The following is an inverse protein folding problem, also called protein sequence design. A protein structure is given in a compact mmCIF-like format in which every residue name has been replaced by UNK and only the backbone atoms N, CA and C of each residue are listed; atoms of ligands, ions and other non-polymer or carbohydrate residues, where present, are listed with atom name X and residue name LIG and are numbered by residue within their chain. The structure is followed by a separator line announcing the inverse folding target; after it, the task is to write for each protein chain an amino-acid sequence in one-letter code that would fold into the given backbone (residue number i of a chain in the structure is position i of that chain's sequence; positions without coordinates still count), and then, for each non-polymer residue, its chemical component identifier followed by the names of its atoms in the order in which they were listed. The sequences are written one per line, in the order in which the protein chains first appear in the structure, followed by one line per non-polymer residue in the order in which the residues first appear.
data_IF_370277845673
#
_entry.id   IF_370277845673
#
_cell.length_a   1.000
_cell.length_b   1.000
_cell.length_c   1.000
_cell.angle_alpha   90.00
_cell.angle_beta   90.00
_cell.angle_gamma   90.00
#
_symmetry.space_group_name_H-M   'P 1'
#
loop_
_entity.id
_entity.type
_entity.pdbx_description
1 polymer ?
#
# COMPACT_ATOMS: atom_id res chain seq x y z
N UNK A 1 -0.95 20.51 11.05
CA UNK A 1 -1.04 20.50 9.46
C UNK A 1 0.38 19.68 8.94
N UNK A 2 0.43 18.53 8.51
CA UNK A 2 1.20 17.58 7.96
C UNK A 2 1.36 18.60 6.22
N UNK A 3 2.13 19.16 6.25
CA UNK A 3 2.81 19.84 4.99
C UNK A 3 2.68 18.35 4.31
N UNK A 4 1.93 18.33 3.46
CA UNK A 4 1.66 16.69 2.07
C UNK A 4 2.88 16.65 1.07
N UNK A 5 3.86 16.40 1.38
CA UNK A 5 4.88 16.01 1.00
C UNK A 5 4.99 13.86 0.57
N UNK A 6 4.82 14.27 -0.54
CA UNK A 6 4.59 13.20 -0.93
C UNK A 6 4.68 12.76 -2.50
N UNK A 7 5.66 11.44 -2.89
CA UNK A 7 5.75 11.43 -4.21
C UNK A 7 5.27 9.74 -4.28
N UNK A 8 5.37 9.61 -5.65
CA UNK A 8 4.88 7.65 -6.37
C UNK A 8 6.10 7.73 -7.44
N UNK A 9 6.46 6.33 -6.96
CA UNK A 9 7.06 5.67 -7.68
C UNK A 9 6.91 4.93 -8.86
N UNK A 10 6.52 5.37 -9.84
CA UNK A 10 5.84 4.31 -11.21
C UNK A 10 7.11 4.19 -12.00
N UNK A 11 7.11 2.20 -12.02
CA UNK A 11 7.74 1.09 -12.54
C UNK A 11 7.39 0.50 -13.22
N UNK A 12 7.91 0.28 -14.81
CA UNK A 12 7.49 -0.57 -15.60
C UNK A 12 8.14 -0.71 -16.30
N UNK A 13 7.76 -1.15 -17.80
CA UNK A 13 8.34 -1.43 -19.26
C UNK A 13 7.88 -0.06 -20.13
N UNK A 14 7.36 1.04 -19.67
CA UNK A 14 6.96 1.80 -20.87
C UNK A 14 8.14 2.90 -21.19
N UNK A 15 8.15 3.84 -22.14
CA UNK A 15 8.42 4.76 -22.42
C UNK A 15 8.72 5.47 -21.63
N UNK A 16 9.48 6.19 -20.78
CA UNK A 16 9.14 7.04 -19.48
C UNK A 16 9.47 8.41 -20.12
N UNK A 17 10.16 8.69 -21.31
CA UNK A 17 9.46 10.29 -22.06
C UNK A 17 8.47 10.11 -22.71
N UNK A 18 7.92 9.42 -23.18
CA UNK A 18 6.98 9.66 -24.02
C UNK A 18 6.11 9.78 -22.78
N UNK A 19 5.88 9.12 -21.64
CA UNK A 19 4.73 9.49 -20.45
C UNK A 19 5.20 11.02 -20.16
N UNK A 20 5.99 11.03 -19.98
CA UNK A 20 6.53 12.76 -19.55
C UNK A 20 6.14 13.54 -20.04
N UNK A 21 6.25 13.57 -21.94
CA UNK A 21 5.93 14.10 -22.76
C UNK A 21 4.74 14.68 -22.21
N UNK A 22 3.69 13.50 -22.24
CA UNK A 22 2.42 13.70 -22.43
C UNK A 22 1.69 14.57 -21.36
N UNK A 23 2.41 14.28 -20.44
CA UNK A 23 2.20 14.79 -18.79
C UNK A 23 2.23 16.27 -19.10
N UNK A 24 3.51 16.69 -19.96
CA UNK A 24 3.69 18.45 -20.35
C UNK A 24 2.93 19.03 -21.22
N UNK A 25 2.60 17.87 -22.05
CA UNK A 25 1.62 18.68 -23.63
C UNK A 25 0.25 18.33 -22.91
N UNK A 26 0.02 18.48 -21.98
CA UNK A 26 -2.09 18.14 -20.90
C UNK A 26 -1.66 19.23 -19.63
N UNK A 27 -0.42 19.56 -19.39
CA UNK A 27 -0.28 20.48 -18.55
C UNK A 27 0.55 21.72 -18.35
N UNK A 28 0.42 22.47 -17.50
CA UNK A 28 1.34 23.85 -17.60
C UNK A 28 2.85 23.14 -16.80
N UNK A 29 3.45 23.06 -17.38
CA UNK A 29 5.02 22.01 -16.64
C UNK A 29 6.46 22.83 -17.46
N UNK A 30 7.03 23.38 -16.54
CA UNK A 30 8.42 23.94 -16.85
C UNK A 30 9.80 23.30 -16.25
N UNK A 31 10.45 23.44 -17.10
CA UNK A 31 11.38 22.44 -17.12
C UNK A 31 12.81 23.05 -15.72
N UNK A 32 13.21 22.26 -14.71
CA UNK A 32 13.88 22.62 -13.93
C UNK A 32 15.08 22.12 -13.53
N UNK A 33 15.87 22.39 -12.85
CA UNK A 33 17.08 21.51 -12.23
C UNK A 33 17.73 21.84 -11.67
N UNK A 34 18.10 20.57 -10.47
CA UNK A 34 18.88 20.35 -9.07
C UNK A 34 19.92 19.45 -9.38
N UNK A 35 21.36 19.58 -9.12
CA UNK A 35 21.89 18.97 -8.78
C UNK A 35 22.53 18.20 -9.95
N UNK A 36 22.36 18.48 -11.31
CA UNK A 36 22.68 18.18 -12.30
C UNK A 36 21.13 17.62 -13.14
N UNK A 37 20.90 17.07 -12.50
CA UNK A 37 19.06 15.95 -12.82
C UNK A 37 18.33 17.26 -13.47
N UNK A 38 17.78 17.21 -14.36
CA UNK A 38 16.30 17.41 -15.07
C UNK A 38 15.03 17.14 -14.26
N UNK A 39 13.94 17.92 -13.94
CA UNK A 39 12.61 17.78 -13.81
C UNK A 39 11.47 18.34 -14.18
N UNK A 40 10.19 18.09 -14.38
CA UNK A 40 9.41 19.20 -14.63
C UNK A 40 8.66 19.53 -13.43
N UNK A 41 8.02 20.85 -13.62
CA UNK A 41 7.29 21.48 -12.66
C UNK A 41 5.92 22.08 -13.05
N UNK A 42 4.95 21.66 -12.49
CA UNK A 42 4.16 22.14 -12.87
C UNK A 42 3.75 23.82 -12.41
N UNK A 43 3.53 24.62 -13.21
CA UNK A 43 3.48 25.97 -12.73
C UNK A 43 1.69 26.13 -12.78
N UNK A 44 1.34 26.08 -11.40
CA UNK A 44 -0.12 26.78 -11.26
C UNK A 44 -0.37 28.13 -10.39
N UNK A 45 -1.48 29.00 -10.91
CA UNK A 45 -1.43 29.79 -9.94
C UNK A 45 -2.34 29.96 -8.99
N UNK A 46 -2.24 28.48 -8.95
CA UNK A 46 -3.26 28.02 -7.45
C UNK A 46 -2.55 27.67 -6.04
N UNK A 47 -1.39 27.37 -6.50
CA UNK A 47 -0.06 26.82 -5.69
C UNK A 47 0.15 25.79 -5.34
N UNK A 48 -0.67 24.88 -6.46
CA UNK A 48 -0.09 22.84 -6.09
C UNK A 48 0.78 23.09 -7.12
N UNK A 49 2.00 22.89 -7.46
CA UNK A 49 3.00 22.26 -7.72
C UNK A 49 3.46 20.90 -7.68
N UNK A 50 2.87 20.06 -9.02
CA UNK A 50 2.92 18.80 -8.88
C UNK A 50 4.52 19.06 -9.55
N UNK A 51 5.66 17.80 -9.62
CA UNK A 51 6.76 17.52 -10.18
C UNK A 51 6.97 16.09 -11.02
N UNK A 52 7.38 16.29 -12.11
CA UNK A 52 7.80 14.92 -12.66
C UNK A 52 9.42 14.82 -12.87
N UNK A 53 10.29 13.81 -11.95
CA UNK A 53 11.26 13.13 -13.15
C UNK A 53 11.40 11.91 -13.26
N UNK A 54 12.10 12.00 -14.44
CA UNK A 54 12.47 10.39 -14.80
C UNK A 54 13.90 9.88 -13.75
N UNK A 55 14.26 8.74 -13.37
CA UNK A 55 15.03 8.75 -12.46
C UNK A 55 16.22 7.76 -13.10
N UNK A 56 15.22 6.62 -13.65
CA UNK A 56 15.98 5.59 -14.88
C UNK A 56 14.62 5.08 -15.74
N UNK A 57 15.58 4.14 -16.61
CA UNK A 57 14.65 3.83 -17.78
C UNK A 57 13.34 3.10 -17.18
N UNK A 58 12.45 3.67 -17.80
CA UNK A 58 10.68 3.00 -16.98
C UNK A 58 10.49 3.01 -15.13
N UNK A 59 11.20 4.16 -14.80
CA UNK A 59 11.33 4.81 -13.57
C UNK A 59 10.93 6.19 -13.50
N UNK A 60 10.14 6.34 -13.55
CA UNK A 60 9.62 8.20 -13.05
C UNK A 60 9.02 8.14 -11.46
N UNK A 61 9.09 9.68 -11.29
CA UNK A 61 8.67 9.63 -9.71
C UNK A 61 7.73 10.87 -10.21
N UNK A 62 6.49 10.66 -9.49
CA UNK A 62 5.47 11.86 -9.69
C UNK A 62 5.79 12.42 -8.23
N UNK A 63 5.71 13.91 -8.05
CA UNK A 63 5.97 14.37 -6.79
C UNK A 63 4.49 15.25 -6.30
N UNK A 64 4.54 16.02 -4.99
CA UNK A 64 3.73 16.77 -5.02
C UNK A 64 3.86 18.29 -4.76
N UNK A 65 5.21 18.52 -5.21
CA UNK A 65 6.29 19.76 -4.95
C UNK A 65 7.70 19.38 -5.56
N UNK A 66 8.46 20.24 -5.40
CA UNK A 66 10.07 20.47 -6.01
C UNK A 66 10.94 19.49 -5.18
N UNK A 67 10.37 20.06 -3.52
CA UNK A 67 11.15 19.41 -2.81
C UNK A 67 11.29 18.06 -2.56
N UNK A 68 10.50 17.28 -3.14
CA UNK A 68 10.11 15.88 -2.71
C UNK A 68 11.33 15.51 -3.93
N UNK A 69 11.30 15.90 -5.07
CA UNK A 69 12.05 15.57 -5.87
C UNK A 69 13.79 15.81 -5.76
N UNK A 70 14.06 16.66 -5.02
CA UNK A 70 15.51 17.30 -4.13
C UNK A 70 15.85 16.04 -3.63
N UNK A 71 14.72 15.89 -2.35
CA UNK A 71 15.46 14.94 -1.36
C UNK A 71 15.70 13.80 -2.36
N UNK A 72 14.98 13.54 -2.76
CA UNK A 72 15.14 12.03 -3.95
C UNK A 72 16.68 12.00 -4.41
N UNK A 73 16.85 13.43 -4.80
CA UNK A 73 18.59 13.84 -5.17
C UNK A 73 19.18 13.27 -4.69
N UNK A 74 18.99 14.14 -3.44
CA UNK A 74 20.12 14.22 -2.80
C UNK A 74 20.82 12.69 -1.73
N UNK A 75 19.25 12.42 -1.67
CA UNK A 75 19.06 10.78 -0.94
C UNK A 75 20.19 9.53 -1.87
N UNK A 76 19.65 9.94 -3.53
CA UNK A 76 20.53 9.13 -4.54
C UNK A 76 22.20 9.94 -4.84
N UNK A 77 22.48 10.60 -4.39
CA UNK A 77 23.75 11.71 -3.81
C UNK A 77 24.69 11.36 -2.91
N UNK A 78 24.02 11.07 -1.78
CA UNK A 78 24.53 10.42 -0.44
C UNK A 78 24.47 11.86 0.08
N UNK A 79 24.29 12.96 -0.43
CA UNK A 79 24.20 14.27 0.90
C UNK A 79 22.91 14.29 1.52
N UNK A 80 21.47 12.93 1.72
CA UNK A 80 20.72 12.62 2.17
C UNK A 80 20.66 11.77 3.10
N UNK A 81 20.73 11.11 4.29
CA UNK A 81 19.86 9.56 4.49
C UNK A 81 18.86 9.43 4.04
N UNK A 82 18.89 7.74 3.39
CA UNK A 82 17.73 6.85 2.98
C UNK A 82 17.05 6.69 4.19
N UNK A 83 15.34 6.81 4.29
CA UNK A 83 14.64 5.76 5.07
C UNK A 83 15.79 4.85 5.95
N UNK A 84 15.51 4.08 6.57
CA UNK A 84 16.11 2.94 7.10
C UNK A 84 15.50 2.41 8.54
N UNK A 85 16.13 1.55 8.88
CA UNK A 85 15.42 0.72 9.99
C UNK A 85 14.12 -0.29 9.38
N UNK A 86 13.71 -0.89 10.69
CA UNK A 86 12.57 -1.84 10.49
C UNK A 86 11.66 -2.13 9.68
N UNK A 87 10.76 -0.88 8.94
CA UNK A 87 9.53 -0.52 8.26
C UNK A 87 10.24 -0.90 6.99
N UNK A 88 11.67 -0.32 6.89
CA UNK A 88 12.05 -0.27 5.15
C UNK A 88 12.51 -1.63 5.38
N UNK A 89 13.23 -2.31 6.48
CA UNK A 89 13.55 -3.97 6.35
C UNK A 89 12.21 -4.50 6.06
N UNK A 90 11.20 -4.35 6.51
CA UNK A 90 9.85 -5.37 6.45
C UNK A 90 9.47 -4.94 4.89
N UNK A 91 9.75 -3.95 4.36
CA UNK A 91 9.24 -3.39 2.73
C UNK A 91 9.96 -4.02 1.62
N UNK A 92 11.64 -4.11 1.80
CA UNK A 92 12.80 -5.13 1.66
C UNK A 92 12.43 -6.33 1.31
N UNK A 93 11.83 -6.85 2.36
CA UNK A 93 11.92 -8.46 2.48
C UNK A 93 10.44 -8.82 1.51
N UNK A 94 9.57 -7.99 1.41
CA UNK A 94 8.82 -7.96 0.50
C UNK A 94 8.89 -8.68 -1.00
N UNK A 95 8.67 -9.73 -1.49
CA UNK A 95 8.96 -10.14 -3.39
C UNK A 95 8.46 -9.04 -3.70
N UNK A 96 9.54 -9.13 -5.35
CA UNK A 96 8.87 -8.25 -6.20
C UNK A 96 7.37 -8.40 -6.33
N UNK A 97 6.70 -7.15 -6.65
CA UNK A 97 5.06 -7.28 -7.02
C UNK A 97 4.63 -6.18 -7.78
N UNK A 98 3.14 -6.17 -8.15
CA UNK A 98 2.56 -5.08 -8.52
C UNK A 98 2.32 -3.86 -8.01
N UNK A 99 2.33 -3.85 -6.50
CA UNK A 99 1.65 -2.87 -5.63
C UNK A 99 2.95 -3.88 -4.64
N UNK A 100 3.22 -2.69 -3.81
CA UNK A 100 4.07 -2.93 -2.67
C UNK A 100 4.13 -1.92 -1.57
N UNK A 101 3.22 -2.44 -0.19
CA UNK A 101 3.34 -0.92 0.59
C UNK A 101 3.52 -1.58 1.89
N UNK A 102 4.20 -1.03 2.61
CA UNK A 102 4.45 -0.57 4.18
C UNK A 102 3.85 0.40 4.70
N UNK A 103 3.93 0.24 5.72
CA UNK A 103 3.47 1.56 7.06
C UNK A 103 3.48 0.91 8.44
N UNK A 104 3.54 2.20 8.94
CA UNK A 104 3.35 1.73 10.51
C UNK A 104 1.97 2.32 10.97
N UNK A 105 1.29 1.52 11.55
CA UNK A 105 0.00 1.35 11.97
C UNK A 105 -0.03 3.07 12.98
N UNK A 106 -0.80 4.44 12.61
CA UNK A 106 -0.76 5.23 13.50
C UNK A 106 -1.37 5.04 14.51
N UNK A 107 -1.39 5.02 16.00
CA UNK A 107 -2.07 5.21 17.17
C UNK A 107 -3.43 5.77 16.86
N UNK A 108 -3.56 6.73 16.63
CA UNK A 108 -4.97 7.45 16.02
C UNK A 108 -5.88 6.44 15.37
N UNK A 109 -5.32 4.93 14.47
CA UNK A 109 -6.36 4.24 13.86
C UNK A 109 -6.25 2.91 15.07
N UNK A 110 -5.59 2.82 15.53
CA UNK A 110 -5.48 1.57 16.77
C UNK A 110 -6.35 2.18 17.83
N UNK A 111 -6.64 3.25 18.48
CA UNK A 111 -7.64 3.87 18.73
C UNK A 111 -8.88 3.47 18.54
N UNK A 112 -8.78 3.81 17.23
CA UNK A 112 -10.35 4.18 16.37
C UNK A 112 -11.24 2.64 16.22
N UNK A 113 -10.26 1.78 15.71
CA UNK A 113 -10.40 0.43 15.91
C UNK A 113 -11.12 -0.22 17.45
N UNK A 114 -10.12 -0.20 18.46
CA UNK A 114 -10.35 -0.20 19.71
C UNK A 114 -12.01 0.45 20.07
N UNK A 115 -11.83 1.33 19.78
CA UNK A 115 -13.38 2.28 20.40
C UNK A 115 -14.70 1.68 19.51
N UNK A 116 -14.17 0.89 17.92
CA UNK A 116 -15.15 0.60 17.26
C UNK A 116 -15.94 -0.88 18.28
N UNK A 117 -15.38 -1.26 19.09
CA UNK A 117 -15.99 -2.33 19.90
C UNK A 117 -17.25 -2.20 20.08
N UNK A 118 -18.04 -2.49 19.47
CA UNK A 118 -19.45 -2.73 19.95
C UNK A 118 -20.14 -4.48 19.79
N UNK A 119 -19.12 -5.41 19.87
CA UNK A 119 -19.77 -6.92 19.59
C UNK A 119 -19.04 -7.64 20.86
N UNK A 120 -18.59 -8.99 20.47
CA UNK A 120 -18.03 -9.89 22.56
C UNK A 120 -16.31 -9.96 21.69
N UNK A 121 -15.80 -9.28 20.59
CA UNK A 121 -14.87 -9.47 20.32
C UNK A 121 -13.92 -8.69 20.98
N UNK A 122 -12.37 -9.40 21.37
CA UNK A 122 -11.44 -8.73 22.30
C UNK A 122 -10.45 -7.78 20.95
N UNK A 123 -10.46 -6.56 20.74
CA UNK A 123 -9.59 -5.74 20.21
C UNK A 123 -8.24 -5.18 20.64
N UNK A 124 -8.19 -5.83 21.70
CA UNK A 124 -7.12 -4.98 22.48
C UNK A 124 -5.85 -5.25 21.90
N UNK A 125 -5.58 -6.27 21.70
CA UNK A 125 -4.59 -7.37 20.74
C UNK A 125 -4.01 -6.17 18.94
N UNK A 126 -5.06 -5.56 18.61
CA UNK A 126 -4.76 -4.35 17.60
C UNK A 126 -3.63 -3.08 18.22
N UNK A 127 -3.52 -2.60 19.60
CA UNK A 127 -2.57 -1.74 19.99
C UNK A 127 -0.90 -2.63 20.06
N UNK A 128 -1.23 -3.69 19.75
CA UNK A 128 0.12 -4.49 19.41
C UNK A 128 0.88 -4.40 18.03
N UNK A 129 0.00 -4.12 16.86
CA UNK A 129 -0.06 -4.09 15.90
C UNK A 129 1.51 -3.00 15.47
N UNK A 130 2.43 -3.16 15.37
CA UNK A 130 3.54 -2.09 14.81
C UNK A 130 3.76 -1.68 13.02
N UNK A 131 3.63 -2.68 12.62
CA UNK A 131 3.79 -2.64 11.03
C UNK A 131 3.01 -3.53 10.07
N UNK A 132 2.42 -3.40 9.21
CA UNK A 132 1.66 -4.07 8.32
C UNK A 132 2.26 -3.46 6.64
N UNK A 133 2.24 -4.69 6.04
CA UNK A 133 3.27 -4.97 5.04
C UNK A 133 1.98 -5.52 4.05
N UNK A 134 1.70 -5.37 2.76
CA UNK A 134 0.90 -5.86 1.56
C UNK A 134 1.38 -5.76 0.55
N UNK A 135 1.39 -6.68 -0.18
CA UNK A 135 1.78 -7.60 -1.98
C UNK A 135 1.10 -7.66 -2.44
N UNK A 136 0.90 -7.19 -3.21
CA UNK A 136 0.15 -7.61 -4.91
C UNK A 136 0.77 -7.53 -5.42
N UNK A 137 0.46 -9.33 -6.12
CA UNK A 137 1.02 -10.00 -7.11
C UNK A 137 0.13 -10.57 -8.20
N UNK A 138 0.69 -10.40 -9.61
CA UNK A 138 -0.06 -11.46 -11.05
C UNK A 138 0.87 -12.78 -10.81
N UNK A 139 0.70 -14.40 -10.53
CA UNK A 139 1.32 -14.84 -10.57
C UNK A 139 0.65 -15.99 -11.41
N UNK A 140 0.97 -16.12 -12.89
CA UNK A 140 0.45 -16.52 -14.35
C UNK A 140 -0.81 -16.03 -14.35
N UNK A 141 -1.76 -16.53 -14.25
CA UNK A 141 -2.86 -16.47 -14.06
C UNK A 141 -4.00 -15.95 -13.05
N UNK A 142 -3.06 -16.01 -11.88
CA UNK A 142 -3.92 -15.49 -10.76
C UNK A 142 -3.66 -14.15 -10.09
N UNK A 143 -4.11 -13.89 -9.50
CA UNK A 143 -3.83 -11.93 -8.39
C UNK A 143 -3.72 -12.92 -7.07
N UNK A 144 -2.33 -12.88 -6.59
CA UNK A 144 -1.89 -12.94 -5.39
C UNK A 144 -2.00 -11.87 -3.53
N UNK A 145 -2.54 -12.26 -2.98
CA UNK A 145 -2.31 -10.64 -2.15
C UNK A 145 -1.60 -11.99 -0.56
N UNK A 146 -0.38 -10.72 -0.15
CA UNK A 146 -0.35 -11.18 0.89
C UNK A 146 -0.56 -10.29 2.23
N UNK A 147 -0.52 -9.93 2.88
CA UNK A 147 -0.61 -9.53 3.74
C UNK A 147 0.19 -9.75 5.15
N UNK A 148 1.15 -8.94 5.51
CA UNK A 148 1.87 -9.19 7.04
C UNK A 148 1.33 -8.37 7.77
N UNK A 149 0.76 -9.14 9.16
CA UNK A 149 1.02 -8.09 10.19
C UNK A 149 1.82 -8.62 11.11
N UNK A 150 2.69 -7.44 11.66
CA UNK A 150 3.98 -7.60 12.66
C UNK A 150 3.63 -7.21 14.09
N UNK A 151 3.86 -7.88 14.96
CA UNK A 151 2.93 -7.29 16.69
C UNK A 151 4.70 -7.21 17.01
N UNK A 152 4.06 -6.56 18.48
CA UNK A 152 5.08 -6.37 19.37
C UNK A 152 5.19 -7.76 20.28
N UNK A 153 4.98 -8.81 20.37
CA UNK A 153 4.39 -9.95 20.74
C UNK A 153 3.78 -11.25 19.86
N UNK A 154 4.48 -12.44 20.28
CA UNK A 154 3.56 -13.13 19.77
C UNK A 154 2.47 -13.90 20.10
N UNK A 155 1.92 -13.83 21.65
CA UNK A 155 0.30 -13.46 21.98
C UNK A 155 -0.46 -12.36 20.95
N UNK A 156 -0.32 -11.31 20.73
CA UNK A 156 -1.23 -10.61 20.40
C UNK A 156 -0.99 -10.81 18.79
N UNK A 157 -0.41 -11.53 18.25
CA UNK A 157 -0.26 -12.00 16.85
C UNK A 157 -1.24 -13.07 17.02
N UNK A 158 -1.06 -14.08 17.51
CA UNK A 158 -2.21 -15.62 17.77
C UNK A 158 -3.69 -15.18 17.58
N UNK A 159 -4.08 -13.71 19.04
CA UNK A 159 -4.97 -13.04 19.22
C UNK A 159 -5.77 -12.41 18.00
N UNK A 160 -4.73 -12.11 17.28
CA UNK A 160 -4.97 -10.72 16.11
C UNK A 160 -5.48 -12.26 14.74
N UNK A 161 -4.92 -13.43 14.88
CA UNK A 161 -5.21 -14.19 13.78
C UNK A 161 -6.10 -14.98 13.97
N UNK A 162 -6.91 -15.27 15.60
CA UNK A 162 -8.12 -15.50 15.98
C UNK A 162 -9.20 -14.85 15.20
N UNK A 163 -9.17 -13.43 15.57
CA UNK A 163 -9.59 -12.76 15.53
C UNK A 163 -9.98 -12.10 14.30
N UNK A 164 -9.25 -12.69 13.36
CA UNK A 164 -9.50 -11.88 11.61
C UNK A 164 -9.88 -13.33 11.25
N UNK A 165 -9.37 -14.64 11.77
CA UNK A 165 -10.37 -15.64 11.31
C UNK A 165 -11.74 -15.55 11.64
N UNK A 166 -12.34 -16.02 12.99
CA UNK A 166 -13.49 -15.35 13.60
C UNK A 166 -14.33 -14.40 12.39
N UNK A 167 -13.61 -13.19 11.95
CA UNK A 167 -14.49 -12.06 11.04
C UNK A 167 -14.20 -12.75 9.68
N UNK A 168 -13.57 -13.38 9.31
CA UNK A 168 -13.91 -14.14 7.61
C UNK A 168 -15.10 -14.95 8.13
N UNK A 169 -15.26 -16.07 9.13
CA UNK A 169 -16.60 -16.81 9.24
C UNK A 169 -17.46 -16.39 9.02
N UNK A 170 -17.88 -15.20 9.78
CA UNK A 170 -18.82 -14.59 10.25
C UNK A 170 -19.39 -13.91 8.94
N UNK A 171 -18.65 -13.13 8.02
CA UNK A 171 -18.43 -12.44 6.88
C UNK A 171 -18.80 -13.29 5.82
N UNK A 172 -18.52 -14.69 5.45
CA UNK A 172 -18.65 -15.66 4.86
C UNK A 172 -20.29 -16.14 5.06
N UNK A 173 -20.86 -16.02 6.70
CA UNK A 173 -22.25 -16.59 6.87
C UNK A 173 -23.11 -15.77 6.26
N UNK A 174 -22.63 -14.52 5.75
CA UNK A 174 -23.51 -13.12 5.28
C UNK A 174 -23.66 -13.29 4.12
N UNK A 175 -22.54 -13.50 3.07
CA UNK A 175 -22.54 -13.45 1.89
C UNK A 175 -23.62 -14.70 1.04
N UNK A 176 -24.51 -14.04 0.11
CA UNK A 176 -25.23 -14.88 -0.69
C UNK A 176 -24.39 -15.74 -1.71
N UNK A 177 -23.67 -15.25 -2.18
CA UNK A 177 -22.77 -16.25 -3.48
C UNK A 177 -21.65 -16.87 -2.82
N UNK A 178 -22.01 -18.15 -3.69
CA UNK A 178 -21.02 -19.29 -3.22
C UNK A 178 -19.45 -19.13 -4.03
N UNK A 179 -19.43 -18.31 -5.11
CA UNK A 179 -18.06 -18.13 -5.56
C UNK A 179 -17.13 -16.89 -4.66
N UNK A 180 -18.01 -16.23 -4.11
CA UNK A 180 -17.29 -15.16 -2.73
C UNK A 180 -16.87 -16.05 -1.67
N UNK A 181 -17.83 -16.77 -1.44
CA UNK A 181 -17.75 -17.92 -0.05
C UNK A 181 -16.41 -18.65 -0.22
N UNK A 182 -16.45 -19.47 -1.43
CA UNK A 182 -15.18 -20.07 -2.12
C UNK A 182 -14.13 -19.25 -1.88
N UNK A 183 -13.84 -18.31 -2.20
CA UNK A 183 -12.87 -17.15 -2.63
C UNK A 183 -12.74 -17.05 -0.90
N UNK A 184 -13.25 -16.99 0.02
CA UNK A 184 -13.09 -16.87 1.38
C UNK A 184 -12.44 -17.71 2.22
N UNK A 185 -12.87 -19.36 1.36
CA UNK A 185 -12.11 -20.24 2.16
C UNK A 185 -11.00 -20.98 1.71
N UNK A 186 -10.59 -19.88 0.80
CA UNK A 186 -8.98 -19.68 0.03
C UNK A 186 -8.22 -19.10 0.79
N UNK A 187 -8.63 -18.22 1.70
CA UNK A 187 -7.62 -17.58 2.48
C UNK A 187 -7.13 -18.50 3.73
N UNK A 188 -5.50 -17.93 3.57
CA UNK A 188 -4.90 -19.07 4.50
C UNK A 188 -4.31 -17.67 5.52
N UNK A 189 -4.83 -18.05 6.75
CA UNK A 189 -3.69 -17.20 8.21
C UNK A 189 -2.89 -18.24 8.46
N UNK A 190 -1.87 -18.07 8.75
CA UNK A 190 -0.48 -18.39 9.19
C UNK A 190 0.19 -16.92 10.27
N UNK A 191 0.09 -17.99 11.39
CA UNK A 191 0.98 -17.44 12.96
C UNK A 191 1.83 -17.92 12.88
N UNK A 192 2.83 -16.93 12.96
CA UNK A 192 4.65 -17.52 13.10
C UNK A 192 5.44 -16.63 14.21
N UNK A 193 5.47 -16.59 15.42
CA UNK A 193 5.98 -15.78 16.16
C UNK A 193 5.18 -14.74 16.40
N UNK A 194 5.52 -13.34 16.28
CA UNK A 194 4.93 -11.82 16.18
C UNK A 194 4.54 -11.44 14.68
N UNK A 195 4.32 -12.52 14.43
CA UNK A 195 4.10 -11.83 12.99
C UNK A 195 2.47 -12.68 12.52
N UNK A 196 1.38 -12.62 11.72
CA UNK A 196 0.49 -13.12 11.26
C UNK A 196 0.42 -12.23 9.62
N UNK A 197 0.62 -13.22 9.10
CA UNK A 197 0.50 -13.53 7.64
C UNK A 197 -0.67 -14.43 7.07
N UNK A 198 -1.64 -13.29 5.95
CA UNK A 198 -2.56 -13.30 5.35
C UNK A 198 -2.61 -13.85 3.81
N UNK A 199 -3.12 -14.96 3.57
CA UNK A 199 -2.61 -15.11 2.06
C UNK A 199 -3.96 -15.30 1.48
N UNK A 200 -3.83 -14.94 -0.03
CA UNK A 200 -5.21 -15.15 -0.86
C UNK A 200 -4.46 -15.29 -1.89
N UNK A 201 -5.57 -16.23 -2.65
CA UNK A 201 -5.40 -15.87 -4.23
C UNK A 201 -6.28 -16.27 -4.88
N UNK A 202 -6.85 -15.03 -6.43
CA UNK A 202 -8.08 -15.32 -6.84
C UNK A 202 -7.70 -14.88 -8.27
N UNK A 203 -8.78 -14.93 -9.40
CA UNK A 203 -8.79 -14.38 -10.33
C UNK A 203 -9.40 -13.38 -10.64
N UNK A 204 -9.23 -12.62 -11.71
CA UNK A 204 -9.73 -11.32 -11.53
C UNK A 204 -11.57 -11.33 -11.78
N UNK A 205 -12.09 -12.34 -11.99
CA UNK A 205 -13.24 -12.41 -12.63
C UNK A 205 -14.10 -12.79 -10.72
N UNK A 206 -13.50 -13.61 -9.84
CA UNK A 206 -13.71 -13.67 -8.48
C UNK A 206 -13.78 -12.40 -7.80
N UNK A 207 -12.69 -11.71 -8.10
CA UNK A 207 -12.55 -10.44 -7.43
C UNK A 207 -13.92 -9.90 -7.57
N UNK A 208 -14.05 -9.31 -9.22
CA UNK A 208 -15.39 -9.14 -9.34
C UNK A 208 -16.82 -8.86 -8.66
N UNK A 209 -16.33 -10.66 -8.90
CA UNK A 209 -17.67 -11.12 -7.97
C UNK A 209 -17.86 -10.80 -6.38
N UNK A 210 -16.99 -10.80 -5.96
CA UNK A 210 -16.67 -10.29 -3.80
C UNK A 210 -17.05 -8.80 -4.02
N UNK A 211 -16.12 -7.78 -5.11
CA UNK A 211 -16.98 -6.55 -5.01
C UNK A 211 -18.07 -6.65 -5.15
N UNK A 212 -18.64 -6.58 -6.31
CA UNK A 212 -20.10 -7.00 -6.12
C UNK A 212 -21.18 -7.07 -4.80
N UNK A 213 -20.49 -8.30 -4.48
CA UNK A 213 -21.38 -8.96 -3.18
C UNK A 213 -21.30 -7.68 -2.01
N UNK A 214 -19.95 -7.25 -1.86
CA UNK A 214 -19.83 -6.33 -0.71
C UNK A 214 -20.91 -4.64 -0.79
N UNK A 215 -20.71 -4.01 -2.50
CA UNK A 215 -21.71 -3.40 -2.96
C UNK A 215 -22.85 -3.63 -2.41
N UNK A 216 -23.62 -4.67 -2.42
CA UNK A 216 -24.61 -5.41 -1.92
C UNK A 216 -25.19 -5.05 -0.49
N UNK A 217 -24.38 -5.67 0.11
CA UNK A 217 -24.48 -5.99 1.39
C UNK A 217 -24.18 -3.97 2.04
N UNK A 218 -23.19 -3.10 1.57
CA UNK A 218 -23.35 -1.75 1.81
C UNK A 218 -23.59 -0.96 1.00
N UNK A 219 -24.88 -0.91 0.60
CA UNK A 219 -26.06 0.63 -0.02
C UNK A 219 -25.68 1.67 0.46
N UNK A 220 -24.38 2.01 -0.09
CA UNK A 220 -24.55 3.90 0.29
C UNK A 220 -25.37 4.32 -0.44
#
# INVERSE_FOLDING_TARGET
SIDQHSGYFIIGSFDSNALINKAIEDGNFEKARYQGYEYYLETSSFGSSQAIMEIDDGLVLLATSASVIEDVIDIQKGDKNSHSGELMDKYNALDSGIVKIAFEVPANVKEDIENSNSGPYNFESVNEIEIITYLFQKKSSAMTNTVNVYTSDSASAEDIADVIDGFLKIYKGMIPDENAKETIDKITIEQKGSTVTIKSSSTVQQIKDMSNSFSQMMPY
#
